data_IF_974708230095
#
_entry.id   IF_974708230095
#
_cell.length_a   1.000
_cell.length_b   1.000
_cell.length_c   1.000
_cell.angle_alpha   90.00
_cell.angle_beta   90.00
_cell.angle_gamma   90.00
#
_symmetry.space_group_name_H-M   'P 1'
#
loop_
_entity.id
_entity.type
_entity.pdbx_description
1 polymer ?
#
# COMPACT_ATOMS: atom_id res chain seq x y z
N UNK A 1 23.92 25.50 14.82
CA UNK A 1 22.37 26.05 15.32
C UNK A 1 21.64 24.55 14.30
N UNK A 2 20.92 23.90 14.90
CA UNK A 2 20.49 22.81 14.44
C UNK A 2 19.29 23.02 14.00
N UNK A 3 18.88 23.11 12.29
CA UNK A 3 18.11 23.43 11.98
C UNK A 3 17.17 22.11 12.61
N UNK A 4 15.81 22.42 12.74
CA UNK A 4 14.76 20.91 13.03
C UNK A 4 13.88 21.12 11.86
N UNK A 5 13.88 20.34 11.12
CA UNK A 5 13.07 19.66 9.86
C UNK A 5 11.86 19.33 10.94
N UNK A 6 11.32 20.38 10.36
CA UNK A 6 9.97 19.81 10.20
C UNK A 6 9.39 19.38 9.55
N UNK A 7 9.47 18.21 9.72
CA UNK A 7 9.41 16.76 8.76
C UNK A 7 7.90 16.62 9.20
N UNK A 8 6.86 17.89 9.05
CA UNK A 8 5.67 17.37 8.89
C UNK A 8 5.02 16.10 9.19
N UNK A 9 4.53 15.26 10.53
CA UNK A 9 3.86 14.02 10.75
C UNK A 9 2.73 14.27 9.83
N UNK A 10 2.44 13.46 8.98
CA UNK A 10 1.27 13.63 7.93
C UNK A 10 0.65 12.42 9.02
N UNK A 11 -0.70 12.52 9.31
CA UNK A 11 -1.09 11.24 9.88
C UNK A 11 -1.24 10.27 9.11
N UNK A 12 -0.99 9.08 9.65
CA UNK A 12 -0.92 8.03 9.31
C UNK A 12 -2.13 7.20 9.66
N UNK A 13 -3.26 7.81 9.54
CA UNK A 13 -4.51 7.28 9.94
C UNK A 13 -5.78 7.76 9.26
N UNK A 14 -7.10 5.84 9.30
CA UNK A 14 -7.76 6.25 8.58
C UNK A 14 -8.56 7.86 9.13
N UNK A 15 -9.23 8.41 8.43
CA UNK A 15 -9.97 10.00 8.49
C UNK A 15 -11.73 9.68 8.79
N UNK A 16 -12.13 10.03 9.64
CA UNK A 16 -13.47 10.17 9.42
C UNK A 16 -14.19 11.39 9.18
N UNK A 17 -13.30 12.76 8.88
CA UNK A 17 -13.91 14.08 8.73
C UNK A 17 -12.87 14.85 8.75
N UNK A 18 -12.59 15.28 7.45
CA UNK A 18 -11.74 16.53 7.23
C UNK A 18 -11.69 17.73 8.03
N UNK A 19 -12.90 18.30 7.71
CA UNK A 19 -13.80 19.26 8.22
C UNK A 19 -14.77 19.55 8.64
N UNK A 20 -15.44 20.15 9.25
CA UNK A 20 -16.79 19.86 9.78
C UNK A 20 -17.75 20.09 8.93
N UNK A 21 -18.72 19.32 8.51
CA UNK A 21 -19.60 19.52 7.16
C UNK A 21 -19.20 19.10 6.02
N UNK A 22 -17.93 18.22 5.91
CA UNK A 22 -17.61 17.25 4.67
C UNK A 22 -18.21 16.35 4.85
N UNK A 23 -18.62 16.26 3.39
CA UNK A 23 -19.68 15.05 2.84
C UNK A 23 -19.51 14.21 1.99
N UNK A 24 -17.80 13.93 2.56
CA UNK A 24 -17.07 12.96 1.92
C UNK A 24 -16.85 13.63 -0.02
N UNK A 25 -16.91 14.49 -0.69
CA UNK A 25 -16.59 15.45 -2.26
C UNK A 25 -14.86 15.27 -2.03
N UNK A 26 -14.94 14.52 -3.11
CA UNK A 26 -13.48 14.09 -3.69
C UNK A 26 -13.11 14.37 -4.83
N UNK A 27 -11.85 14.58 -5.27
CA UNK A 27 -10.45 14.82 -4.06
C UNK A 27 -10.04 15.42 -3.20
N UNK A 28 -9.58 15.47 -1.89
CA UNK A 28 -9.09 16.13 -1.67
C UNK A 28 -7.45 16.41 -1.16
N UNK A 29 -7.08 17.45 -2.11
CA UNK A 29 -5.70 17.41 -2.84
C UNK A 29 -4.29 17.34 -1.76
N UNK A 30 -3.56 16.34 -2.86
CA UNK A 30 -2.43 15.67 -2.22
C UNK A 30 -1.57 16.55 -1.50
N UNK A 31 -0.55 15.67 -0.43
CA UNK A 31 0.12 14.47 0.14
C UNK A 31 -0.10 13.72 1.10
N UNK A 32 -0.82 12.59 1.02
CA UNK A 32 -1.02 12.05 2.71
C UNK A 32 -0.57 10.39 1.79
N UNK A 33 -0.01 10.34 3.41
CA UNK A 33 0.26 8.70 3.18
C UNK A 33 -0.80 7.29 3.31
N UNK A 34 -0.61 6.36 2.63
CA UNK A 34 -1.92 5.49 3.24
C UNK A 34 -1.75 5.35 4.41
N UNK A 35 -2.94 5.21 5.50
CA UNK A 35 -3.00 4.81 6.33
C UNK A 35 -2.40 3.54 7.03
N UNK A 36 -1.91 3.23 8.01
CA UNK A 36 -1.52 2.19 8.40
C UNK A 36 -1.68 1.19 8.54
N UNK A 37 -2.43 -0.18 8.14
CA UNK A 37 -2.91 -1.47 8.73
C UNK A 37 -2.36 -2.28 9.24
N UNK A 38 -2.45 -2.55 10.15
CA UNK A 38 -1.80 -4.37 10.95
C UNK A 38 -2.52 -5.36 10.72
N UNK A 39 -1.53 -6.37 10.98
CA UNK A 39 -2.60 -7.44 11.04
C UNK A 39 -2.33 -7.78 12.65
N UNK A 40 -2.86 -8.07 13.61
CA UNK A 40 -2.98 -8.38 15.50
C UNK A 40 -2.02 -10.14 15.04
N UNK A 41 -1.76 -10.23 16.56
CA UNK A 41 -0.84 -12.09 16.37
C UNK A 41 -2.23 -12.66 16.37
N UNK A 42 -3.31 -12.26 16.68
CA UNK A 42 -4.51 -13.07 16.51
C UNK A 42 -5.16 -13.22 15.07
N UNK A 43 -4.19 -12.71 14.52
CA UNK A 43 -4.11 -12.64 12.96
C UNK A 43 -5.36 -11.89 12.12
N UNK A 44 -6.00 -11.12 13.09
CA UNK A 44 -6.83 -10.12 12.59
C UNK A 44 -6.24 -8.82 12.18
N UNK A 45 -6.77 -8.37 11.38
CA UNK A 45 -6.51 -7.35 10.55
C UNK A 45 -6.88 -5.71 11.77
N UNK A 46 -5.91 -5.07 11.37
CA UNK A 46 -6.36 -3.82 12.39
C UNK A 46 -5.91 -2.30 11.82
N UNK A 47 -6.89 -1.29 11.91
CA UNK A 47 -6.52 0.13 11.67
C UNK A 47 -6.58 0.77 12.65
N UNK A 48 -5.40 2.19 12.65
CA UNK A 48 -6.08 3.21 13.32
C UNK A 48 -7.14 4.28 12.44
N UNK A 49 -8.22 4.92 13.20
CA UNK A 49 -9.24 5.69 13.11
C UNK A 49 -9.21 6.41 13.36
N UNK A 50 -8.82 8.12 13.14
CA UNK A 50 -8.71 9.39 13.35
C UNK A 50 -10.16 9.98 13.34
N UNK A 51 -10.77 11.04 14.54
CA UNK A 51 -11.70 11.81 13.91
C UNK A 51 -11.39 13.08 14.30
N UNK A 52 -11.60 13.51 12.85
CA UNK A 52 -10.41 15.30 12.46
C UNK A 52 -12.27 15.93 12.71
N UNK A 53 -13.18 15.41 12.98
CA UNK A 53 -14.73 16.69 13.08
C UNK A 53 -14.55 17.02 14.77
N UNK A 54 -15.67 17.64 14.30
CA UNK A 54 -16.41 18.32 15.90
C UNK A 54 -17.03 17.60 16.55
N UNK A 55 -17.88 16.83 16.21
CA UNK A 55 -18.87 16.00 16.90
C UNK A 55 -18.31 14.39 17.13
N UNK A 56 -18.85 13.51 18.22
CA UNK A 56 -18.35 12.41 18.53
C UNK A 56 -19.02 11.37 17.54
N UNK A 57 -18.49 10.87 16.46
CA UNK A 57 -19.13 9.32 15.82
C UNK A 57 -19.04 7.97 16.36
N UNK A 58 -19.49 7.38 16.11
CA UNK A 58 -19.60 5.99 15.72
C UNK A 58 -18.98 5.49 14.29
N UNK A 59 -18.17 4.89 14.25
CA UNK A 59 -17.10 4.69 13.08
C UNK A 59 -17.57 3.24 12.52
N UNK A 60 -18.17 3.02 11.44
CA UNK A 60 -18.18 1.93 10.52
C UNK A 60 -16.97 1.45 9.72
N UNK A 61 -16.43 0.73 9.99
CA UNK A 61 -14.63 0.24 9.62
C UNK A 61 -15.42 -1.18 8.13
N UNK A 62 -15.01 -1.47 6.86
CA UNK A 62 -14.44 -2.14 6.74
C UNK A 62 -13.30 -3.28 6.29
N UNK A 63 -13.38 -4.03 6.11
CA UNK A 63 -11.58 -4.85 5.99
C UNK A 63 -12.07 -5.58 4.51
N UNK A 64 -11.07 -5.52 3.49
CA UNK A 64 -11.00 -6.17 2.53
C UNK A 64 -9.79 -6.64 1.76
N UNK A 65 -9.55 -8.00 1.48
CA UNK A 65 -8.44 -8.43 0.21
C UNK A 65 -8.80 -8.53 -0.74
N UNK A 66 -7.74 -7.93 -1.51
CA UNK A 66 -7.53 -8.50 -3.17
C UNK A 66 -6.49 -8.93 -3.57
N UNK A 67 -7.27 -10.09 -3.96
CA UNK A 67 -5.96 -10.91 -4.49
C UNK A 67 -5.05 -10.93 -5.60
N UNK A 68 -4.02 -11.32 -5.13
CA UNK A 68 -2.57 -11.30 -5.56
C UNK A 68 -3.15 -11.15 -7.50
N UNK A 69 -2.32 -10.83 -7.84
CA UNK A 69 -2.65 -10.53 -9.35
C UNK A 69 -3.94 -10.00 -9.93
N UNK A 70 -4.63 -9.58 -9.20
CA UNK A 70 -5.82 -8.81 -9.84
C UNK A 70 -5.55 -6.76 -9.50
N UNK A 71 -6.04 -6.03 -10.63
CA UNK A 71 -6.30 -4.54 -9.96
C UNK A 71 -6.25 -4.74 -8.70
N UNK A 72 -6.15 -3.43 -8.21
CA UNK A 72 -6.74 -3.05 -6.45
C UNK A 72 -7.53 -1.94 -7.22
N UNK A 73 -8.95 -2.97 -7.01
CA UNK A 73 -10.10 -1.91 -7.42
C UNK A 73 -11.29 -2.57 -6.51
N UNK A 74 -12.38 -1.38 -6.20
CA UNK A 74 -13.80 -1.88 -5.26
C UNK A 74 -14.35 -3.34 -5.92
N UNK A 75 -14.12 -3.69 -7.36
CA UNK A 75 -14.80 -4.92 -7.81
C UNK A 75 -13.92 -5.85 -7.88
N UNK A 76 -12.53 -6.05 -7.05
CA UNK A 76 -11.64 -6.82 -7.13
C UNK A 76 -11.53 -7.33 -5.85
N UNK A 77 -12.16 -6.19 -4.76
CA UNK A 77 -12.08 -6.77 -3.56
C UNK A 77 -13.07 -7.32 -2.61
N UNK A 78 -12.73 -8.53 -1.99
CA UNK A 78 -13.32 -9.33 -1.20
C UNK A 78 -13.72 -8.87 0.28
N UNK A 79 -15.04 -8.79 0.88
CA UNK A 79 -14.61 -8.36 1.95
C UNK A 79 -14.39 -9.40 3.48
N UNK A 80 -13.63 -9.02 3.92
CA UNK A 80 -12.86 -10.16 5.07
C UNK A 80 -13.64 -9.99 6.04
N UNK A 81 -14.14 -8.72 6.74
CA UNK A 81 -15.18 -8.39 7.91
C UNK A 81 -15.63 -7.13 7.86
N UNK A 82 -16.01 -6.86 9.12
CA UNK A 82 -16.10 -5.06 9.60
C UNK A 82 -15.40 -5.41 10.84
N UNK A 83 -15.39 -4.03 11.46
CA UNK A 83 -14.50 -3.78 12.67
C UNK A 83 -15.26 -3.65 13.42
N UNK A 84 -14.89 -4.12 15.12
CA UNK A 84 -15.49 -3.88 16.13
C UNK A 84 -15.89 -2.04 15.89
N UNK A 85 -17.57 -1.87 16.60
CA UNK A 85 -18.20 -0.78 16.83
C UNK A 85 -17.09 0.20 17.42
N UNK A 86 -16.72 1.67 17.06
CA UNK A 86 -15.75 2.57 17.73
C UNK A 86 -16.71 3.71 17.73
N UNK A 87 -17.02 4.14 19.14
CA UNK A 87 -16.88 5.67 19.45
C UNK A 87 -15.75 6.36 19.17
N UNK A 88 -15.69 7.93 18.43
CA UNK A 88 -14.45 8.62 18.44
C UNK A 88 -15.04 10.06 18.91
N UNK A 89 -14.32 10.72 20.17
CA UNK A 89 -14.44 11.41 20.15
C UNK A 89 -13.94 12.65 19.14
N UNK A 90 -13.65 13.84 19.14
CA UNK A 90 -12.97 14.77 18.29
C UNK A 90 -11.69 15.05 18.61
N UNK A 91 -10.93 14.50 17.66
CA UNK A 91 -9.38 15.01 17.82
C UNK A 91 -8.47 13.60 18.71
N UNK A 92 -9.74 12.51 18.68
CA UNK A 92 -8.99 11.09 19.52
C UNK A 92 -9.10 10.30 18.36
N UNK A 93 -8.18 9.20 18.39
CA UNK A 93 -7.28 8.24 17.47
C UNK A 93 -7.97 7.03 18.43
N UNK A 94 -8.63 5.80 17.31
CA UNK A 94 -9.16 4.44 17.96
C UNK A 94 -8.38 3.81 17.32
N UNK A 95 -8.07 2.33 17.91
CA UNK A 95 -7.16 1.13 16.86
C UNK A 95 -9.04 0.01 16.87
N UNK A 96 -9.31 0.09 15.24
CA UNK A 96 -10.50 -0.87 15.29
C UNK A 96 -9.94 -2.47 14.58
N UNK A 97 -10.49 -3.40 14.98
CA UNK A 97 -9.87 -4.44 14.60
C UNK A 97 -10.90 -5.47 14.19
N UNK A 98 -11.12 -5.70 12.84
CA UNK A 98 -11.54 -6.68 12.40
C UNK A 98 -12.13 -7.70 13.04
N UNK A 99 -13.62 -8.27 12.80
CA UNK A 99 -14.02 -9.82 13.82
C UNK A 99 -13.71 -11.06 12.78
N UNK A 100 -12.90 -10.74 11.72
CA UNK A 100 -12.73 -11.88 11.36
C UNK A 100 -11.40 -11.52 11.05
N UNK A 101 -10.27 -13.15 11.16
CA UNK A 101 -9.25 -13.09 10.73
C UNK A 101 -8.95 -13.63 9.37
N UNK A 102 -7.97 -12.96 9.13
CA UNK A 102 -7.44 -12.71 7.56
C UNK A 102 -6.68 -14.09 7.38
N UNK A 103 -7.40 -15.15 7.01
CA UNK A 103 -6.97 -16.58 6.68
C UNK A 103 -7.29 -16.49 5.46
N UNK A 104 -5.46 -16.51 4.50
CA UNK A 104 -4.96 -16.46 3.19
C UNK A 104 -4.41 -15.23 2.90
N UNK A 105 -2.59 -15.10 3.87
CA UNK A 105 -2.10 -14.18 3.47
C UNK A 105 -1.24 -14.20 2.86
N UNK A 106 -1.27 -14.69 1.76
CA UNK A 106 -0.15 -15.08 0.62
C UNK A 106 -0.81 -13.91 -0.76
N UNK A 107 0.09 -12.85 -0.93
CA UNK A 107 0.33 -11.41 -1.66
C UNK A 107 -0.93 -10.84 -2.11
N UNK A 108 -1.86 -10.98 -1.03
CA UNK A 108 -3.29 -10.16 -1.21
C UNK A 108 -2.87 -9.27 -0.60
N UNK A 109 -3.71 -7.77 -0.92
CA UNK A 109 -3.31 -6.37 -0.72
C UNK A 109 -4.33 -6.14 0.75
N UNK A 110 -4.49 -6.22 1.45
CA UNK A 110 -5.34 -5.56 2.63
C UNK A 110 -5.55 -4.17 2.52
N UNK A 111 -7.11 -3.44 2.34
CA UNK A 111 -7.61 -2.81 2.30
C UNK A 111 -8.42 -2.24 3.41
N UNK A 112 -8.39 -1.04 4.28
CA UNK A 112 -9.72 -0.98 5.31
C UNK A 112 -10.17 0.34 4.89
N UNK A 113 -11.68 0.60 5.08
CA UNK A 113 -12.19 1.55 4.48
C UNK A 113 -12.90 1.97 6.33
N UNK A 114 -13.20 3.10 6.70
CA UNK A 114 -13.78 3.82 7.86
C UNK A 114 -14.35 4.82 7.30
N UNK A 115 -15.59 5.25 7.54
CA UNK A 115 -16.78 6.36 7.31
C UNK A 115 -17.73 5.76 8.41
N UNK A 116 -18.47 7.11 8.24
CA UNK A 116 -19.63 7.22 9.04
C UNK A 116 -21.01 7.01 7.86
N UNK A 117 -21.85 6.69 7.65
CA UNK A 117 -23.39 6.43 6.49
C UNK A 117 -23.46 7.88 6.31
N UNK A 118 -24.04 8.91 7.15
CA UNK A 118 -24.91 9.58 7.14
C UNK A 118 -23.78 11.32 7.21
N UNK A 119 -22.98 11.16 7.75
CA UNK A 119 -22.16 12.27 8.33
C UNK A 119 -21.06 12.52 7.47
N UNK A 120 -20.23 11.36 6.99
CA UNK A 120 -19.15 11.40 6.09
C UNK A 120 -19.16 10.23 5.54
N UNK A 121 -20.32 9.84 4.36
CA UNK A 121 -20.53 8.43 3.48
C UNK A 121 -18.79 8.90 2.29
N UNK A 122 -18.59 7.02 2.03
CA UNK A 122 -17.75 7.54 1.10
C UNK A 122 -17.89 6.88 -0.49
N UNK A 123 -17.67 7.72 -1.30
CA UNK A 123 -18.51 7.27 -2.65
C UNK A 123 -17.67 5.95 -3.10
N UNK A 124 -18.89 5.12 -3.61
CA UNK A 124 -18.17 4.01 -4.28
C UNK A 124 -18.75 4.15 -5.92
N UNK A 125 -17.05 3.51 -6.47
CA UNK A 125 -16.00 2.70 -5.87
C UNK A 125 -15.69 3.23 -5.17
N UNK A 126 -14.71 3.14 -4.05
CA UNK A 126 -13.59 4.10 -3.77
C UNK A 126 -11.97 3.62 -4.02
N UNK A 127 -11.34 4.83 -4.13
CA UNK A 127 -10.16 5.28 -4.78
C UNK A 127 -8.93 5.13 -3.75
N UNK A 128 -8.60 3.56 -3.78
CA UNK A 128 -7.20 2.98 -2.63
C UNK A 128 -6.12 3.55 -2.51
N UNK A 129 -6.19 4.86 -3.73
CA UNK A 129 -4.89 5.70 -3.90
C UNK A 129 -4.98 7.45 -3.33
N UNK A 130 -6.27 7.63 -3.58
CA UNK A 130 -6.96 9.13 -2.78
C UNK A 130 -7.73 9.23 -2.12
N UNK A 131 -8.34 8.36 -1.58
CA UNK A 131 -9.50 8.36 -0.43
C UNK A 131 -8.83 7.80 0.75
N UNK A 132 -8.63 8.79 1.78
CA UNK A 132 -8.48 9.13 3.28
C UNK A 132 -9.31 8.24 4.28
N UNK A 133 -10.10 7.65 3.45
CA UNK A 133 -11.17 6.89 4.43
C UNK A 133 -10.61 5.48 4.13
N UNK A 134 -9.74 5.62 3.39
CA UNK A 134 -8.71 3.68 2.91
C UNK A 134 -7.24 4.26 3.37
N UNK A 135 -7.14 2.68 4.45
CA UNK A 135 -5.72 2.10 4.30
C UNK A 135 -5.45 0.97 3.41
N UNK A 136 -4.43 1.49 2.84
CA UNK A 136 -3.79 0.22 2.30
C UNK A 136 -2.53 -0.74 3.05
N UNK A 137 -2.45 -2.04 3.29
CA UNK A 137 -1.53 -2.78 3.47
C UNK A 137 -0.91 -3.60 2.47
N UNK A 138 0.54 -4.00 2.02
CA UNK A 138 1.28 -4.35 1.32
C UNK A 138 2.21 -5.15 2.20
N UNK A 139 2.78 -5.51 3.36
CA UNK A 139 3.49 -5.09 4.12
C UNK A 139 4.49 -7.03 3.91
N UNK A 140 3.41 -7.68 3.66
CA UNK A 140 4.00 -9.16 3.23
C UNK A 140 5.24 -8.98 2.23
N UNK A 141 4.99 -8.20 1.13
CA UNK A 141 6.08 -8.52 0.13
C UNK A 141 7.20 -7.56 0.29
N UNK A 142 7.66 -7.65 1.64
CA UNK A 142 9.37 -6.96 2.40
C UNK A 142 10.14 -8.32 2.08
N UNK A 143 10.49 -8.36 1.88
CA UNK A 143 12.13 -9.28 1.82
C UNK A 143 13.08 -8.75 0.69
N UNK A 144 14.08 -9.96 0.10
CA UNK A 144 14.79 -10.03 -1.02
C UNK A 144 14.88 -11.26 -1.52
N UNK A 145 14.19 -11.05 -3.31
CA UNK A 145 13.77 -11.95 -3.87
C UNK A 145 15.03 -12.18 -4.90
N UNK A 146 15.72 -13.06 -5.47
CA UNK A 146 16.50 -13.45 -6.36
C UNK A 146 16.21 -14.23 -7.74
N UNK A 147 16.79 -14.05 -8.97
CA UNK A 147 16.38 -15.24 -9.95
C UNK A 147 16.89 -14.71 -11.28
N UNK A 148 17.25 -15.33 -12.24
CA UNK A 148 17.33 -15.42 -13.51
C UNK A 148 16.80 -14.36 -14.52
N UNK A 149 17.29 -13.25 -14.90
CA UNK A 149 16.48 -12.32 -16.33
C UNK A 149 17.28 -13.31 -17.94
N UNK A 150 17.01 -13.35 -18.59
CA UNK A 150 17.81 -13.30 -19.41
C UNK A 150 19.61 -12.48 -19.98
N UNK A 151 19.54 -11.35 -19.28
CA UNK A 151 20.32 -10.83 -19.29
C UNK A 151 21.59 -11.01 -17.86
N UNK A 152 21.05 -12.00 -17.00
CA UNK A 152 21.71 -12.27 -15.87
C UNK A 152 20.57 -12.08 -14.54
N UNK A 153 21.89 -12.82 -13.53
CA UNK A 153 20.98 -12.76 -12.56
C UNK A 153 20.68 -11.46 -11.93
N UNK A 154 19.38 -11.31 -11.19
CA UNK A 154 18.72 -10.47 -10.71
C UNK A 154 18.27 -10.65 -9.00
N UNK A 155 18.70 -9.45 -8.38
CA UNK A 155 18.32 -9.76 -6.93
C UNK A 155 17.32 -7.93 -6.94
N UNK A 156 15.94 -8.34 -6.18
CA UNK A 156 15.51 -7.38 -5.69
C UNK A 156 15.45 -7.69 -4.55
N UNK A 157 15.67 -5.97 -3.52
CA UNK A 157 15.32 -5.75 -2.28
C UNK A 157 13.94 -4.90 -1.92
N UNK A 158 13.04 -5.24 -1.55
CA UNK A 158 11.97 -4.51 -0.38
C UNK A 158 11.78 -4.26 0.80
N UNK A 159 12.25 -2.74 0.98
CA UNK A 159 12.07 -2.81 2.85
C UNK A 159 11.15 -1.58 2.52
N UNK A 160 10.19 -1.70 4.37
CA UNK A 160 9.85 -0.65 4.33
C UNK A 160 10.28 0.47 3.96
N UNK A 161 9.50 1.79 4.13
CA UNK A 161 10.16 3.18 4.00
C UNK A 161 9.00 4.06 4.28
N UNK A 162 9.30 5.11 4.98
CA UNK A 162 8.29 6.25 5.59
C UNK A 162 7.07 5.98 4.74
N UNK A 163 5.92 6.07 5.32
CA UNK A 163 3.96 6.65 4.50
C UNK A 163 3.64 5.58 3.79
N UNK A 164 4.31 4.68 4.12
CA UNK A 164 3.13 3.25 2.92
C UNK A 164 3.80 2.98 1.94
N UNK A 165 5.44 3.98 2.07
CA UNK A 165 6.02 4.04 0.83
C UNK A 165 7.45 2.40 0.62
N UNK A 166 8.21 2.35 0.22
CA UNK A 166 8.81 1.23 -0.68
C UNK A 166 9.82 1.39 -0.69
N UNK A 167 10.97 1.13 -0.53
CA UNK A 167 12.98 1.56 -0.76
C UNK A 167 12.82 -0.09 -1.54
N UNK A 168 12.72 0.41 -2.88
CA UNK A 168 13.24 -0.94 -4.09
C UNK A 168 14.79 -1.06 -4.51
N UNK A 169 15.32 -2.10 -4.34
CA UNK A 169 16.80 -1.69 -4.33
C UNK A 169 17.11 -2.85 -5.74
N UNK A 170 16.92 -2.65 -6.92
CA UNK A 170 16.71 -3.92 -8.23
C UNK A 170 18.87 -3.50 -8.66
N UNK A 171 19.64 -5.30 -8.13
CA UNK A 171 20.64 -5.30 -8.39
C UNK A 171 20.90 -6.89 -9.72
N UNK A 172 22.15 -6.83 -10.25
CA UNK A 172 22.53 -7.15 -10.79
C UNK A 172 23.95 -8.17 -10.29
N UNK A 173 23.88 -9.60 -10.46
CA UNK A 173 25.29 -10.16 -9.89
C UNK A 173 26.70 -9.30 -10.59
N UNK A 174 26.90 -9.46 -9.63
CA UNK A 174 28.93 -8.67 -10.52
C UNK A 174 28.33 -7.12 -10.28
N UNK A 175 27.41 -6.50 -10.43
CA UNK A 175 27.13 -5.05 -10.19
C UNK A 175 27.52 -4.52 -9.07
N UNK A 176 29.00 -3.38 -9.46
CA UNK A 176 29.42 -2.50 -8.41
C UNK A 176 28.14 -2.02 -7.98
N UNK A 177 26.90 -1.14 -8.41
CA UNK A 177 26.46 -0.47 -7.98
C UNK A 177 24.75 -1.17 -8.14
N UNK A 178 23.93 -0.66 -7.45
CA UNK A 178 22.38 -1.05 -7.80
C UNK A 178 21.95 -0.63 -9.08
N UNK A 179 21.15 -1.02 -9.97
CA UNK A 179 20.42 -0.90 -11.16
C UNK A 179 19.45 0.12 -11.07
N UNK A 180 18.53 0.38 -9.30
CA UNK A 180 17.50 0.73 -8.87
C UNK A 180 17.53 1.00 -7.64
N UNK A 181 17.91 2.32 -6.96
CA UNK A 181 17.33 2.34 -5.62
C UNK A 181 16.55 3.79 -5.58
N UNK A 182 15.00 3.49 -5.03
CA UNK A 182 14.12 4.23 -5.05
C UNK A 182 13.24 3.90 -4.11
N UNK A 183 12.68 5.29 -3.67
CA UNK A 183 11.39 4.88 -2.55
C UNK A 183 10.30 4.59 -3.44
N UNK A 184 9.39 4.23 -3.78
CA UNK A 184 7.92 4.63 -4.66
C UNK A 184 6.57 4.14 -3.68
N UNK A 185 5.60 3.88 -4.26
CA UNK A 185 4.05 3.80 -3.75
C UNK A 185 3.94 2.36 -5.08
N UNK A 186 3.11 1.40 -4.32
CA UNK A 186 3.20 0.24 -5.07
C UNK A 186 1.50 0.74 -5.96
N UNK A 187 1.10 0.61 -7.04
CA UNK A 187 0.15 0.34 -7.71
C UNK A 187 -0.76 -1.10 -7.97
N UNK A 188 -1.31 -0.86 -6.63
CA UNK A 188 -1.49 -2.50 -6.24
C UNK A 188 -0.30 -3.33 -6.27
N UNK A 189 -0.85 -4.66 -6.56
CA UNK A 189 0.53 -5.33 -6.17
C UNK A 189 1.75 -5.59 -7.69
N UNK A 190 1.81 -3.86 -8.10
CA UNK A 190 2.67 -3.74 -9.00
C UNK A 190 3.76 -2.10 -8.47
N UNK A 191 4.97 -2.61 -8.65
CA UNK A 191 5.70 -1.50 -8.85
C UNK A 191 6.36 -1.16 -10.42
N UNK A 192 6.13 -0.27 -10.81
CA UNK A 192 7.19 0.11 -12.64
C UNK A 192 7.46 1.38 -12.86
N UNK A 193 8.47 1.60 -13.40
CA UNK A 193 9.06 2.97 -13.14
C UNK A 193 9.98 3.09 -14.59
N UNK A 194 10.29 3.74 -15.23
CA UNK A 194 11.20 4.60 -16.42
C UNK A 194 12.46 4.74 -16.02
N UNK A 195 13.48 3.98 -16.50
CA UNK A 195 15.34 4.46 -15.88
C UNK A 195 15.74 4.66 -17.69
N UNK A 196 16.49 5.58 -17.79
CA UNK A 196 17.10 6.14 -19.12
C UNK A 196 18.50 6.04 -18.84
N UNK A 197 19.27 4.61 -19.79
CA UNK A 197 20.48 4.30 -20.17
C UNK A 197 20.91 5.04 -21.26
N UNK A 198 21.52 5.62 -22.00
CA UNK A 198 22.32 6.49 -23.16
C UNK A 198 20.94 7.48 -23.59
N UNK A 199 20.59 6.75 -24.61
CA UNK A 199 19.26 7.53 -25.84
C UNK A 199 17.76 6.44 -25.39
N UNK A 200 17.91 5.24 -24.69
CA UNK A 200 16.78 4.50 -24.60
C UNK A 200 16.42 4.64 -23.20
N UNK A 201 15.12 4.45 -23.24
CA UNK A 201 14.13 4.05 -21.96
C UNK A 201 13.96 3.05 -21.89
N UNK A 202 13.90 2.75 -20.53
CA UNK A 202 14.07 0.82 -20.46
C UNK A 202 12.90 1.38 -19.24
N UNK A 203 11.59 0.88 -19.54
CA UNK A 203 10.70 0.58 -18.35
C UNK A 203 10.43 -0.95 -17.40
N UNK A 204 10.76 -1.09 -16.66
CA UNK A 204 10.50 -1.55 -15.51
C UNK A 204 9.44 -2.04 -14.54
N UNK A 205 9.32 -3.30 -14.93
CA UNK A 205 7.74 -4.20 -14.12
C UNK A 205 7.66 -5.33 -13.27
N UNK A 206 7.51 -4.72 -11.97
CA UNK A 206 7.59 -5.66 -10.83
C UNK A 206 6.57 -6.35 -10.49
N UNK A 207 5.79 -7.27 -10.52
CA UNK A 207 4.83 -7.59 -10.17
C UNK A 207 4.57 -8.76 -9.20
N UNK A 208 4.13 -8.76 -7.53
CA UNK A 208 3.67 -9.70 -6.72
C UNK A 208 2.99 -10.79 -7.14
N UNK A 209 3.46 -12.02 -7.10
CA UNK A 209 2.66 -13.26 -7.37
C UNK A 209 2.02 -14.29 -6.08
N UNK A 210 3.08 -13.88 -5.24
CA UNK A 210 3.03 -14.24 -3.99
C UNK A 210 3.63 -14.18 -3.19
N UNK A 211 3.92 -14.30 -2.17
CA UNK A 211 4.68 -13.79 -0.62
C UNK A 211 5.69 -14.40 -1.12
N UNK A 212 6.03 -15.71 -1.53
CA UNK A 212 7.71 -15.82 -1.85
C UNK A 212 8.01 -15.81 -3.38
N UNK A 213 7.27 -14.91 -4.31
CA UNK A 213 7.54 -15.24 -5.68
C UNK A 213 6.95 -13.30 -6.54
N UNK A 214 8.15 -12.86 -7.14
CA UNK A 214 7.84 -11.64 -7.88
C UNK A 214 7.81 -12.15 -9.12
N UNK A 215 7.73 -11.62 -10.41
CA UNK A 215 8.13 -11.56 -11.84
C UNK A 215 8.76 -10.13 -12.11
N UNK A 216 9.65 -9.71 -12.63
CA UNK A 216 10.44 -8.99 -13.00
C UNK A 216 10.52 -8.61 -14.57
N UNK A 217 9.61 -7.56 -15.13
CA UNK A 217 9.81 -7.12 -16.78
C UNK A 217 10.87 -6.33 -17.00
N UNK A 218 11.63 -6.32 -17.78
CA UNK A 218 12.40 -5.36 -18.14
C UNK A 218 12.66 -5.09 -19.70
N UNK A 219 11.98 -3.56 -20.22
CA UNK A 219 12.15 -3.91 -21.80
C UNK A 219 12.34 -1.89 -22.22
N UNK A 220 12.06 -1.71 -23.42
CA UNK A 220 11.88 -0.39 -23.92
C UNK A 220 10.40 -0.04 -23.80
N UNK A 221 9.72 0.78 -23.57
CA UNK A 221 8.53 1.32 -23.63
C UNK A 221 8.31 0.92 -24.70
N UNK A 222 6.73 0.18 -24.76
CA UNK A 222 6.05 0.07 -26.29
C UNK A 222 6.86 -1.49 -26.56
N UNK A 223 7.73 -1.85 -26.36
CA UNK A 223 7.88 -3.70 -26.97
C UNK A 223 7.58 -4.61 -25.48
N UNK A 224 7.60 -5.84 -26.01
CA UNK A 224 7.19 -6.70 -25.05
C UNK A 224 8.41 -6.98 -24.41
N UNK A 225 8.60 -6.78 -22.70
CA UNK A 225 9.37 -7.06 -21.62
C UNK A 225 10.31 -8.38 -21.82
N UNK A 226 11.50 -8.13 -21.19
CA UNK A 226 12.17 -9.61 -21.02
C UNK A 226 11.45 -9.86 -19.59
N UNK A 227 11.27 -11.19 -19.29
CA UNK A 227 10.61 -10.99 -18.03
C UNK A 227 10.88 -12.14 -17.19
N UNK A 228 11.36 -12.19 -15.88
CA UNK A 228 11.84 -13.49 -15.44
C UNK A 228 11.02 -13.14 -14.07
N UNK A 229 10.95 -14.91 -13.30
CA UNK A 229 10.42 -15.45 -12.63
C UNK A 229 11.66 -14.51 -10.85
N UNK A 230 11.36 -13.77 -9.93
CA UNK A 230 12.29 -14.02 -8.48
C UNK A 230 11.63 -14.67 -7.48
N UNK A 231 12.38 -15.61 -6.89
CA UNK A 231 11.85 -16.65 -5.84
C UNK A 231 12.61 -15.70 -4.50
N UNK A 232 11.83 -16.32 -3.38
CA UNK A 232 12.56 -15.27 -1.99
C UNK A 232 13.57 -15.47 -1.40
N UNK A 233 14.27 -15.09 -0.87
CA UNK A 233 15.34 -15.58 -0.78
C UNK A 233 15.30 -15.98 1.04
N UNK A 234 15.11 -16.89 1.22
CA UNK A 234 15.00 -17.12 2.92
C UNK A 234 16.71 -17.22 2.98
N UNK A 235 16.53 -16.72 4.60
CA UNK A 235 18.17 -16.59 5.41
C UNK A 235 18.53 -18.06 6.00
#
# INVERSE_FOLDING_TARGET
MLRREWRTNRPVFLLLRSRPGDSGSRPLAAPFASPDITVGPDGRPRAVVFNLGLREVVATTEFYCVPAGLPVTAENAQLVGTGNPAIIRPGEAVTVSCTEPWLRRQADVLVVMAFHPELDPVARPFDVLGDRHVGQMNYAWVGTYAGSLPDGEMRVEIRPAPQGLFRLKLSVEGARYPRCDRVMKPHGHRFYWMEVQGDMRLFFDLTVVDNDRLTLGVGPRGSPPKSGLLTRVIA
#
